data_IF_552184103209
#
_entry.id   IF_552184103209
#
_cell.length_a   1.000
_cell.length_b   1.000
_cell.length_c   1.000
_cell.angle_alpha   90.00
_cell.angle_beta   90.00
_cell.angle_gamma   90.00
#
_symmetry.space_group_name_H-M   'P 1'
#
loop_
_entity.id
_entity.type
_entity.pdbx_description
1 polymer ?
#
# COMPACT_ATOMS: atom_id res chain seq x y z
N UNK A 1 11.47 -19.31 -16.69
CA UNK A 1 10.66 -19.42 -15.74
C UNK A 1 11.04 -17.66 -15.42
N UNK A 2 10.63 -16.91 -15.79
CA UNK A 2 10.76 -15.08 -15.33
C UNK A 2 10.55 -15.38 -14.02
N UNK A 3 11.34 -14.66 -13.03
CA UNK A 3 10.56 -14.62 -11.49
C UNK A 3 10.02 -12.93 -11.54
N UNK A 4 8.98 -13.31 -10.88
CA UNK A 4 7.96 -12.15 -10.80
C UNK A 4 8.45 -11.11 -9.81
N UNK A 5 9.12 -9.95 -10.66
CA UNK A 5 10.03 -8.94 -9.73
C UNK A 5 9.89 -7.53 -10.92
N UNK A 6 10.54 -6.47 -10.24
CA UNK A 6 10.67 -5.10 -10.91
C UNK A 6 12.18 -5.32 -11.13
N UNK A 7 12.06 -4.70 -12.85
CA UNK A 7 13.52 -4.87 -13.42
C UNK A 7 14.25 -3.54 -13.69
N UNK A 8 15.30 -3.09 -14.27
CA UNK A 8 15.81 -1.92 -14.07
C UNK A 8 15.28 -1.35 -15.62
N UNK A 9 14.44 -2.08 -16.42
CA UNK A 9 13.83 -1.59 -17.67
C UNK A 9 12.25 -2.04 -17.34
N UNK A 10 12.12 -1.97 -16.34
CA UNK A 10 10.66 -1.53 -15.95
C UNK A 10 10.16 -0.21 -15.61
N UNK A 11 9.15 0.53 -16.77
CA UNK A 11 8.87 1.56 -16.70
C UNK A 11 8.36 1.82 -14.97
N UNK A 12 8.03 3.49 -14.85
CA UNK A 12 8.12 4.42 -13.82
C UNK A 12 5.80 3.72 -13.75
N UNK A 13 5.82 3.75 -12.17
CA UNK A 13 4.57 3.34 -11.94
C UNK A 13 3.60 4.72 -12.56
N UNK A 14 3.70 5.76 -12.64
CA UNK A 14 3.46 7.23 -13.22
C UNK A 14 3.49 6.99 -14.81
N UNK A 15 4.61 6.42 -15.32
CA UNK A 15 4.01 6.55 -16.74
C UNK A 15 3.59 5.56 -17.62
N UNK A 16 2.86 4.20 -16.41
CA UNK A 16 1.80 3.55 -16.94
C UNK A 16 0.53 4.03 -16.61
N UNK A 17 0.56 4.80 -15.86
CA UNK A 17 -0.41 5.54 -15.31
C UNK A 17 -0.86 6.41 -16.68
N UNK A 18 0.05 7.24 -17.07
CA UNK A 18 -0.13 8.42 -18.26
C UNK A 18 -0.06 6.94 -19.46
N UNK A 19 0.41 6.74 -19.55
CA UNK A 19 -0.26 5.34 -21.19
C UNK A 19 -1.46 4.80 -20.54
N UNK A 20 -1.84 4.07 -19.99
CA UNK A 20 -3.37 4.18 -19.51
C UNK A 20 -4.52 5.31 -20.28
N UNK A 21 -4.15 6.21 -19.58
CA UNK A 21 -4.96 7.79 -19.65
C UNK A 21 -4.91 8.27 -21.02
N UNK A 22 -3.85 7.55 -21.78
CA UNK A 22 -3.45 8.25 -23.37
C UNK A 22 -2.92 9.61 -23.23
N UNK A 23 -2.35 9.67 -22.33
CA UNK A 23 -1.69 10.70 -22.34
C UNK A 23 0.40 10.66 -23.00
N UNK A 24 0.45 9.54 -23.57
CA UNK A 24 1.78 9.06 -24.09
C UNK A 24 1.13 8.29 -25.16
N UNK A 25 2.06 9.23 -26.48
CA UNK A 25 1.40 9.13 -27.67
C UNK A 25 3.11 8.37 -28.39
N UNK A 26 2.61 7.95 -30.06
CA UNK A 26 3.76 7.54 -30.85
C UNK A 26 4.74 6.66 -30.10
N UNK A 27 6.15 6.58 -30.40
CA UNK A 27 7.25 5.83 -29.92
C UNK A 27 7.21 4.91 -28.42
N UNK A 28 6.89 6.10 -27.22
CA UNK A 28 6.89 5.44 -26.48
C UNK A 28 5.76 4.94 -25.71
N UNK A 29 4.58 4.92 -26.33
CA UNK A 29 3.39 4.39 -25.72
C UNK A 29 3.74 3.02 -26.59
N UNK A 30 4.49 2.57 -27.69
CA UNK A 30 4.63 1.36 -28.26
C UNK A 30 5.76 0.91 -27.28
N UNK A 31 6.63 1.52 -27.04
CA UNK A 31 8.00 0.74 -25.80
C UNK A 31 6.98 0.39 -24.84
N UNK A 32 6.14 0.92 -23.86
CA UNK A 32 5.33 0.79 -22.64
C UNK A 32 4.85 -0.39 -23.60
N UNK A 33 3.41 -0.51 -23.88
CA UNK A 33 3.28 -1.65 -25.07
C UNK A 33 4.02 -3.03 -25.04
N UNK A 34 4.98 -2.72 -25.51
CA UNK A 34 5.74 -3.75 -25.73
C UNK A 34 6.54 -4.37 -24.77
N UNK A 35 6.77 -3.43 -23.67
CA UNK A 35 7.07 -3.99 -22.09
C UNK A 35 5.77 -4.79 -21.38
N UNK A 36 4.59 -4.42 -21.47
CA UNK A 36 3.52 -5.23 -20.95
C UNK A 36 3.64 -6.38 -21.41
N UNK A 37 3.33 -6.23 -22.39
CA UNK A 37 3.52 -7.69 -23.28
C UNK A 37 4.08 -8.62 -22.79
N UNK A 38 5.65 -8.57 -22.26
CA UNK A 38 6.79 -9.36 -21.89
C UNK A 38 7.15 -9.45 -20.52
N UNK A 39 6.46 -8.63 -19.81
CA UNK A 39 6.70 -8.65 -18.19
C UNK A 39 5.85 -8.40 -17.54
N UNK A 40 5.13 -9.90 -16.83
CA UNK A 40 4.22 -10.37 -15.89
C UNK A 40 3.54 -9.33 -14.98
N UNK A 41 5.07 -8.65 -14.37
CA UNK A 41 5.16 -7.75 -13.29
C UNK A 41 4.11 -6.57 -13.53
N UNK A 42 4.83 -5.88 -14.89
CA UNK A 42 4.31 -3.98 -15.21
C UNK A 42 2.55 -5.14 -15.87
N UNK A 43 2.47 -6.03 -16.37
CA UNK A 43 1.41 -6.26 -16.81
C UNK A 43 0.35 -6.23 -15.34
N UNK A 44 0.71 -7.06 -14.73
CA UNK A 44 -0.19 -7.33 -12.93
C UNK A 44 -0.46 -5.95 -12.82
N UNK A 45 0.23 -5.04 -12.63
CA UNK A 45 0.34 -3.46 -11.98
C UNK A 45 -0.73 -2.70 -13.01
N UNK A 46 -0.54 -2.82 -14.33
CA UNK A 46 -1.33 -1.94 -15.04
C UNK A 46 -2.84 -2.48 -15.27
N UNK A 47 -3.25 -3.83 -14.47
CA UNK A 47 -4.42 -4.69 -14.73
C UNK A 47 -4.89 -3.90 -13.12
N UNK A 48 -3.86 -3.90 -12.02
CA UNK A 48 -3.98 -3.46 -10.82
C UNK A 48 -5.04 -1.98 -10.72
N UNK A 49 -4.22 -1.35 -12.08
CA UNK A 49 -4.66 -0.01 -11.95
C UNK A 49 -5.89 0.30 -12.54
N UNK A 50 -6.16 -0.51 -13.28
CA UNK A 50 -7.83 -1.26 -14.19
C UNK A 50 -8.56 -1.28 -13.47
N UNK A 51 -8.62 -2.13 -12.78
CA UNK A 51 -9.61 -3.03 -11.46
C UNK A 51 -9.82 -1.95 -10.22
N UNK A 52 -8.58 -0.97 -9.69
CA UNK A 52 -8.42 -0.05 -8.82
C UNK A 52 -8.25 1.36 -9.22
N UNK A 53 -8.84 2.13 -9.91
CA UNK A 53 -9.16 3.72 -10.37
C UNK A 53 -8.29 4.14 -9.15
N UNK A 54 -7.93 4.64 -9.30
CA UNK A 54 -6.79 5.76 -8.09
C UNK A 54 -7.88 7.11 -8.18
N UNK A 55 -8.76 7.06 -7.31
CA UNK A 55 -9.91 8.16 -7.43
C UNK A 55 -9.22 8.94 -6.78
N UNK A 56 -9.80 10.54 -7.73
CA UNK A 56 -9.14 11.78 -7.11
C UNK A 56 -9.53 12.07 -5.67
N UNK A 57 -8.44 12.44 -4.96
CA UNK A 57 -8.54 12.29 -3.49
C UNK A 57 -10.35 13.16 -3.25
N UNK A 58 -11.11 13.66 -4.29
CA UNK A 58 -12.41 14.52 -3.89
C UNK A 58 -13.86 13.55 -3.93
N UNK A 59 -13.51 11.92 -4.24
CA UNK A 59 -13.91 11.01 -3.94
C UNK A 59 -14.18 10.18 -2.82
N UNK A 60 -14.05 11.12 -2.17
CA UNK A 60 -14.67 10.98 -0.27
C UNK A 60 -16.23 10.29 -0.27
N UNK A 61 -16.54 9.55 -1.59
CA UNK A 61 -18.12 8.69 -1.17
C UNK A 61 -18.05 7.64 -2.04
N UNK A 62 -17.29 6.51 -1.81
CA UNK A 62 -17.63 5.35 -1.50
C UNK A 62 -16.64 3.98 -1.08
N UNK A 63 -16.05 4.41 0.43
CA UNK A 63 -15.47 3.86 1.19
C UNK A 63 -16.46 2.94 1.37
N UNK A 64 -16.95 2.14 1.33
CA UNK A 64 -18.10 0.73 1.78
C UNK A 64 -18.17 1.06 2.78
N UNK A 65 -19.53 0.61 3.36
CA UNK A 65 -20.21 1.04 4.78
C UNK A 65 -18.81 0.22 5.52
N UNK A 66 -18.57 0.84 7.09
CA UNK A 66 -17.27 0.25 7.04
C UNK A 66 -17.68 -0.82 6.94
N UNK A 67 -16.37 -2.17 7.17
CA UNK A 67 -16.57 -3.84 7.07
C UNK A 67 -16.23 -3.64 8.34
N UNK A 68 -17.40 -4.16 9.06
CA UNK A 68 -17.12 -4.73 10.01
C UNK A 68 -16.39 -6.02 10.49
N UNK A 69 -15.32 -5.81 11.40
CA UNK A 69 -14.58 -6.75 11.12
C UNK A 69 -14.96 -8.14 11.48
N UNK A 70 -14.61 -8.81 10.79
CA UNK A 70 -15.33 -10.32 10.58
C UNK A 70 -15.26 -10.98 12.00
N UNK A 71 -16.46 -11.32 13.01
CA UNK A 71 -15.89 -11.47 14.47
C UNK A 71 -15.23 -12.60 14.63
N UNK A 72 -14.79 -13.66 14.26
CA UNK A 72 -13.37 -14.46 14.49
C UNK A 72 -12.27 -13.74 14.39
N UNK A 73 -12.18 -12.61 13.76
CA UNK A 73 -11.10 -11.86 13.51
C UNK A 73 -10.97 -10.71 15.07
N UNK A 74 -12.26 -10.17 15.22
CA UNK A 74 -12.55 -9.62 16.05
C UNK A 74 -12.12 -9.84 17.38
N UNK A 75 -12.85 -11.46 17.60
CA UNK A 75 -12.79 -12.61 18.79
C UNK A 75 -11.06 -11.93 18.77
N UNK A 76 -10.39 -12.69 17.65
CA UNK A 76 -8.33 -13.34 17.94
C UNK A 76 -7.86 -11.79 18.32
N UNK A 77 -8.75 -10.58 17.64
CA UNK A 77 -7.64 -9.23 18.20
C UNK A 77 -7.92 -9.17 19.78
N UNK A 78 -9.07 -9.44 20.38
CA UNK A 78 -9.40 -9.18 21.82
C UNK A 78 -8.90 -10.06 22.51
N UNK A 79 -8.68 -11.12 22.46
CA UNK A 79 -7.54 -12.09 23.00
C UNK A 79 -6.38 -12.03 22.82
N UNK A 80 -5.24 -11.58 21.65
CA UNK A 80 -4.77 -10.99 21.72
C UNK A 80 -4.11 -9.71 22.90
N UNK A 81 -5.00 -8.61 22.67
CA UNK A 81 -4.68 -7.55 23.48
C UNK A 81 -5.12 -7.93 24.79
N UNK A 82 -5.97 -8.62 25.36
CA UNK A 82 -6.10 -9.74 26.56
C UNK A 82 -5.18 -10.56 27.44
N UNK A 83 -4.39 -11.25 26.31
CA UNK A 83 -3.54 -12.13 26.57
C UNK A 83 -2.22 -11.61 26.84
N UNK A 84 -2.25 -10.10 26.83
CA UNK A 84 -0.69 -9.26 26.96
C UNK A 84 0.07 -10.19 26.14
N UNK A 85 0.46 -11.06 24.70
CA UNK A 85 1.39 -10.99 23.65
C UNK A 85 1.74 -10.12 23.29
N UNK A 86 2.82 -9.04 24.00
CA UNK A 86 3.60 -8.35 23.82
C UNK A 86 4.75 -9.21 23.66
N UNK A 87 4.97 -9.60 21.95
CA UNK A 87 6.41 -9.84 21.80
C UNK A 87 7.15 -9.23 22.19
N UNK A 88 8.56 -9.91 22.10
CA UNK A 88 9.88 -8.45 22.66
C UNK A 88 9.67 -7.58 22.24
N UNK A 89 9.49 -7.35 20.93
CA UNK A 89 9.72 -6.23 19.64
C UNK A 89 8.66 -5.29 20.02
N UNK A 90 7.62 -5.92 20.32
CA UNK A 90 6.70 -4.81 20.64
C UNK A 90 6.64 -3.72 21.72
N UNK A 91 7.19 -4.97 22.91
CA UNK A 91 7.57 -4.19 24.29
C UNK A 91 8.32 -3.27 24.16
N UNK A 92 9.31 -3.31 23.70
CA UNK A 92 10.32 -2.06 22.88
C UNK A 92 9.82 -0.80 23.10
N UNK A 93 8.81 -1.42 21.60
CA UNK A 93 7.63 -0.41 21.08
C UNK A 93 7.23 0.55 22.44
N UNK A 94 6.34 -0.36 22.44
CA UNK A 94 5.36 0.20 23.57
C UNK A 94 6.61 1.13 24.86
N UNK A 95 7.70 0.99 25.17
CA UNK A 95 8.21 1.72 26.25
C UNK A 95 9.51 2.97 25.14
N UNK A 96 9.89 2.76 23.98
CA UNK A 96 9.71 4.16 23.22
C UNK A 96 8.54 4.96 23.56
N UNK A 97 7.21 4.76 22.92
CA UNK A 97 6.28 5.38 22.78
C UNK A 97 5.97 6.30 24.73
N UNK A 98 6.27 5.33 25.56
CA UNK A 98 5.89 6.02 26.64
C UNK A 98 7.04 6.85 27.32
N UNK A 99 8.24 6.51 26.56
CA UNK A 99 9.55 7.72 27.34
C UNK A 99 9.83 8.89 26.53
N UNK A 100 8.99 8.90 25.31
CA UNK A 100 8.80 9.81 24.58
C UNK A 100 7.31 10.94 25.15
N UNK A 101 6.25 10.26 25.45
CA UNK A 101 5.20 10.50 26.64
C UNK A 101 5.76 11.40 27.82
N UNK A 102 6.91 10.81 28.48
CA UNK A 102 7.34 11.86 29.49
C UNK A 102 8.64 12.57 29.40
N UNK A 103 9.31 13.12 28.13
CA UNK A 103 10.48 14.06 28.17
C UNK A 103 9.51 15.30 27.50
N UNK A 104 7.92 14.99 27.17
CA UNK A 104 7.33 16.35 26.54
C UNK A 104 6.71 16.67 28.30
N UNK A 105 7.20 16.69 29.65
CA UNK A 105 6.62 17.11 30.55
C UNK A 105 7.54 17.64 31.46
N UNK A 106 8.56 18.04 30.97
CA UNK A 106 10.03 18.40 31.26
C UNK A 106 10.46 19.99 31.39
N UNK A 107 9.66 20.15 30.70
CA UNK A 107 10.31 22.01 29.90
C UNK A 107 9.44 22.73 30.75
N UNK A 108 8.98 22.69 31.98
CA UNK A 108 7.79 23.85 32.72
C UNK A 108 8.21 23.59 34.05
N UNK A 109 9.33 24.11 34.58
CA UNK A 109 9.72 24.91 36.15
C UNK A 109 10.99 26.04 35.90
#
# INVERSE_FOLDING_TARGET
MSTFRKREDCPHSETILEYQAGTIEGQAARAIGAHLSACEFCSAEALFYELYPLQDDDAEESLNEPCAMPEPLFELALAILNHRITPPSMARLRAEIDAISHEGNKTAE
#
